data_IF_491656982484
#
_entry.id   IF_491656982484
#
_cell.length_a   1.000
_cell.length_b   1.000
_cell.length_c   1.000
_cell.angle_alpha   90.00
_cell.angle_beta   90.00
_cell.angle_gamma   90.00
#
_symmetry.space_group_name_H-M   'P 1'
#
loop_
_entity.id
_entity.type
_entity.pdbx_description
1 polymer ?
#
# COMPACT_ATOMS: atom_id res chain seq x y z
N UNK A 1 14.27 -21.93 -10.69
CA UNK A 1 15.02 -20.60 -10.99
C UNK A 1 13.48 -19.74 -10.55
N UNK A 2 12.97 -19.47 -9.83
CA UNK A 2 11.27 -18.78 -9.89
C UNK A 2 10.73 -18.98 -8.25
N UNK A 3 11.54 -18.25 -7.18
CA UNK A 3 10.89 -18.27 -6.21
C UNK A 3 11.85 -17.05 -5.53
N UNK A 4 13.16 -17.21 -5.65
CA UNK A 4 13.80 -16.25 -5.24
C UNK A 4 13.71 -14.74 -6.11
N UNK A 5 13.62 -14.97 -7.35
CA UNK A 5 13.29 -13.73 -8.67
C UNK A 5 12.01 -13.34 -8.51
N UNK A 6 11.09 -14.16 -8.16
CA UNK A 6 9.28 -13.14 -7.92
C UNK A 6 9.48 -12.81 -6.31
N UNK A 7 10.14 -12.74 -5.32
CA UNK A 7 10.06 -12.23 -4.30
C UNK A 7 11.09 -10.84 -4.20
N UNK A 8 12.21 -10.96 -4.92
CA UNK A 8 12.87 -9.67 -5.64
C UNK A 8 12.44 -9.18 -6.50
N UNK A 9 11.20 -9.38 -7.54
CA UNK A 9 10.74 -8.46 -8.18
C UNK A 9 9.57 -7.87 -7.86
N UNK A 10 9.18 -8.74 -6.54
CA UNK A 10 7.93 -8.57 -5.91
C UNK A 10 8.30 -7.05 -4.53
N UNK A 11 9.77 -7.48 -4.16
CA UNK A 11 10.21 -6.55 -3.59
C UNK A 11 11.09 -5.59 -4.13
N UNK A 12 11.56 -5.66 -5.31
CA UNK A 12 11.85 -4.35 -6.13
C UNK A 12 10.78 -3.58 -6.73
N UNK A 13 9.74 -3.80 -6.99
CA UNK A 13 8.50 -2.76 -7.01
C UNK A 13 8.12 -2.37 -5.98
N UNK A 14 8.00 -3.01 -4.78
CA UNK A 14 7.90 -2.12 -3.65
C UNK A 14 8.60 -1.46 -3.05
N UNK A 15 10.12 -1.33 -3.30
CA UNK A 15 11.49 -0.15 -2.90
C UNK A 15 11.09 0.74 -3.99
N UNK A 16 10.41 0.45 -5.67
CA UNK A 16 10.94 1.06 -6.44
C UNK A 16 9.50 2.11 -5.99
N UNK A 17 8.57 1.65 -6.01
CA UNK A 17 7.28 2.80 -5.40
C UNK A 17 7.21 3.67 -4.07
N UNK A 18 8.31 3.10 -3.46
CA UNK A 18 9.02 3.94 -2.32
C UNK A 18 9.55 5.14 -2.37
N UNK A 19 10.42 4.15 -3.60
CA UNK A 19 11.51 5.36 -3.68
C UNK A 19 10.84 6.98 -4.66
N UNK A 20 9.31 6.78 -5.04
CA UNK A 20 8.77 7.64 -6.16
C UNK A 20 7.96 8.46 -5.40
N UNK A 21 7.91 8.41 -3.90
CA UNK A 21 7.22 9.17 -3.30
C UNK A 21 7.74 9.53 -1.70
N UNK A 22 7.96 10.80 -1.76
CA UNK A 22 8.19 10.98 -0.85
C UNK A 22 7.03 11.82 0.29
N UNK A 23 6.75 10.35 1.23
CA UNK A 23 5.93 10.11 2.53
C UNK A 23 7.26 10.33 3.46
N UNK A 24 8.08 11.55 3.63
CA UNK A 24 9.14 11.58 4.36
C UNK A 24 8.73 10.95 5.80
N UNK A 25 9.64 10.82 6.36
CA UNK A 25 9.26 9.97 8.11
C UNK A 25 10.40 11.31 8.72
N UNK A 26 9.50 12.30 8.68
CA UNK A 26 10.35 13.47 9.62
C UNK A 26 10.03 13.22 11.13
N UNK A 27 10.90 12.48 11.73
CA UNK A 27 10.89 12.36 12.97
C UNK A 27 12.21 13.11 13.60
N UNK A 28 13.24 13.97 12.73
CA UNK A 28 14.28 13.98 12.97
C UNK A 28 14.32 15.00 14.69
N UNK A 29 13.50 15.34 15.44
CA UNK A 29 13.26 15.81 16.94
C UNK A 29 13.18 14.61 17.92
N UNK A 30 12.93 15.61 19.26
CA UNK A 30 12.65 13.85 19.85
C UNK A 30 11.27 13.76 20.13
N UNK A 31 10.23 12.61 20.65
CA UNK A 31 9.53 12.28 20.60
C UNK A 31 8.75 13.04 21.60
N UNK A 32 6.96 13.47 21.42
CA UNK A 32 6.61 14.65 22.18
C UNK A 32 5.37 13.51 22.70
N UNK A 33 4.21 14.43 23.19
CA UNK A 33 2.88 14.26 23.77
C UNK A 33 1.72 14.10 22.09
N UNK A 34 0.98 13.27 22.12
CA UNK A 34 0.47 12.75 21.10
C UNK A 34 -0.54 13.55 20.60
N UNK A 35 -0.13 14.15 19.24
CA UNK A 35 -0.88 15.26 18.18
C UNK A 35 -1.27 14.77 17.20
N UNK A 36 -2.60 15.62 16.81
CA UNK A 36 -3.40 15.33 15.83
C UNK A 36 -3.35 16.79 14.71
N UNK A 37 -2.60 16.45 13.06
CA UNK A 37 -2.61 17.62 12.79
C UNK A 37 -4.21 17.64 11.33
N UNK A 38 -4.46 18.62 11.64
CA UNK A 38 -5.50 18.86 11.29
C UNK A 38 -5.83 19.99 10.00
N UNK A 39 -4.81 20.73 9.83
CA UNK A 39 -4.48 22.15 9.06
C UNK A 39 -3.67 21.81 8.20
N UNK A 40 -3.31 20.64 7.54
CA UNK A 40 -2.68 20.22 6.26
C UNK A 40 -4.00 19.84 5.01
N UNK A 41 -3.69 20.30 3.98
CA UNK A 41 -4.12 20.11 2.74
C UNK A 41 -4.57 18.78 2.15
N UNK A 42 -6.43 18.54 1.87
CA UNK A 42 -6.19 17.37 1.26
C UNK A 42 -6.28 17.09 -0.40
N UNK A 43 -5.54 18.44 -0.52
CA UNK A 43 -5.05 18.19 -2.13
C UNK A 43 -3.66 18.54 -2.65
N UNK A 44 -2.67 18.31 -1.01
CA UNK A 44 -1.07 18.75 -1.08
C UNK A 44 -0.44 17.03 -1.67
N UNK A 45 0.51 17.79 -2.56
CA UNK A 45 1.74 16.68 -3.06
C UNK A 45 1.70 15.60 -2.29
N UNK A 46 1.87 15.61 -0.80
CA UNK A 46 2.00 14.68 0.05
C UNK A 46 1.14 13.70 0.45
N UNK A 47 -0.14 13.66 0.04
CA UNK A 47 -1.62 13.13 -0.15
C UNK A 47 -1.52 12.48 -1.55
N UNK A 48 -0.91 12.74 -2.55
CA UNK A 48 -0.56 11.66 -3.12
C UNK A 48 0.57 10.88 -3.30
N UNK A 49 1.53 11.01 -2.36
CA UNK A 49 2.63 10.39 -2.23
C UNK A 49 2.18 9.33 -1.44
N UNK A 50 1.21 9.37 -0.17
CA UNK A 50 0.14 8.10 0.30
C UNK A 50 -0.55 7.30 -0.24
N UNK A 51 -1.28 8.40 -0.70
CA UNK A 51 -1.98 7.06 -1.76
C UNK A 51 -1.22 6.26 -2.95
N UNK A 52 0.27 6.86 -3.61
CA UNK A 52 0.76 6.34 -4.76
C UNK A 52 1.51 4.86 -3.89
N UNK A 53 2.10 5.28 -2.49
CA UNK A 53 3.08 4.53 -1.65
C UNK A 53 1.58 3.01 -1.53
N UNK A 54 0.78 3.16 -0.60
CA UNK A 54 -0.30 2.50 -0.58
C UNK A 54 -0.67 1.61 -1.29
N UNK A 55 -1.14 2.32 -2.74
CA UNK A 55 -1.17 0.99 -4.00
C UNK A 55 -0.79 -0.11 -3.56
N UNK A 56 0.34 -0.64 -3.98
CA UNK A 56 1.25 -1.73 -3.91
C UNK A 56 0.95 -2.36 -2.83
N UNK A 57 0.59 -1.88 -1.80
CA UNK A 57 0.53 -3.00 -0.47
C UNK A 57 -1.64 -3.17 -0.32
N UNK A 58 -1.56 -2.27 -1.15
CA UNK A 58 -2.76 -2.84 -1.32
C UNK A 58 -3.11 -4.28 -2.05
N UNK A 59 -2.53 -4.13 -3.36
CA UNK A 59 -2.39 -4.84 -5.03
C UNK A 59 -1.70 -6.33 -3.65
N UNK A 60 -0.71 -6.15 -3.28
CA UNK A 60 0.01 -7.53 -2.76
C UNK A 60 -0.85 -7.51 -1.33
N UNK A 61 -1.49 -6.71 -0.60
CA UNK A 61 -2.92 -7.19 -0.14
C UNK A 61 -4.34 -8.46 -0.04
N UNK A 62 -4.23 -8.41 -1.77
CA UNK A 62 -5.49 -8.81 -2.36
C UNK A 62 -4.95 -10.06 -2.84
N UNK A 63 -3.78 -10.11 -3.23
CA UNK A 63 -2.80 -11.16 -3.47
C UNK A 63 -2.64 -12.09 -2.60
N UNK A 64 -2.71 -11.60 -1.08
CA UNK A 64 -2.51 -12.29 0.41
C UNK A 64 -3.71 -13.03 0.80
N UNK A 65 -5.02 -12.12 0.40
CA UNK A 65 -6.46 -12.44 0.47
C UNK A 65 -7.20 -12.85 -0.46
N UNK A 66 -6.13 -13.26 -1.64
CA UNK A 66 -6.89 -13.91 -3.01
C UNK A 66 -7.62 -15.12 -2.29
N UNK A 67 -7.55 -16.23 -1.39
CA UNK A 67 -8.38 -17.17 -1.04
C UNK A 67 -9.75 -17.02 -0.22
N UNK A 68 -9.98 -15.52 -0.09
CA UNK A 68 -11.01 -15.41 1.08
C UNK A 68 -12.15 -15.18 0.13
N UNK A 69 -13.44 -14.76 0.71
CA UNK A 69 -14.68 -14.43 0.06
C UNK A 69 -14.42 -12.52 -0.40
N UNK A 70 -13.64 -12.27 0.07
CA UNK A 70 -13.55 -10.31 -0.08
C UNK A 70 -12.24 -10.18 -0.36
N UNK A 71 -11.11 -10.41 -1.05
CA UNK A 71 -9.89 -10.79 -1.51
C UNK A 71 -9.47 -8.84 -2.03
N UNK A 72 -10.36 -8.26 -2.37
CA UNK A 72 -10.21 -6.78 -1.72
C UNK A 72 -10.33 -6.00 -0.96
N UNK A 73 -11.00 -6.24 -0.10
CA UNK A 73 -11.89 -5.95 0.81
C UNK A 73 -10.72 -6.05 2.29
N UNK A 74 -9.79 -7.56 2.22
CA UNK A 74 -9.45 -7.65 3.33
C UNK A 74 -7.88 -6.99 2.78
N UNK A 75 -7.75 -7.22 1.54
CA UNK A 75 -6.04 -6.37 0.74
C UNK A 75 -6.05 -5.24 1.12
N UNK A 76 -7.07 -4.11 0.54
CA UNK A 76 -7.47 -2.86 1.32
C UNK A 76 -6.76 -2.44 2.44
N UNK A 77 -7.54 -3.17 3.45
CA UNK A 77 -7.17 -3.17 4.95
C UNK A 77 -5.65 -3.63 5.04
N UNK A 78 -5.12 -4.72 5.02
CA UNK A 78 -3.88 -5.07 5.26
C UNK A 78 -2.78 -3.56 3.91
N UNK A 79 -3.44 -3.68 3.50
CA UNK A 79 -2.10 -2.47 2.68
C UNK A 79 -2.47 -1.11 3.13
N UNK A 80 -3.41 -0.67 3.76
CA UNK A 80 -3.85 0.64 4.85
C UNK A 80 -2.83 0.38 6.12
N UNK A 81 -2.35 -0.65 6.98
CA UNK A 81 -1.75 -1.08 7.56
C UNK A 81 -0.61 -0.02 7.73
N UNK A 82 0.37 0.22 6.90
CA UNK A 82 1.46 0.39 6.74
C UNK A 82 1.46 2.22 6.93
N UNK A 83 0.95 2.59 6.37
CA UNK A 83 0.12 4.19 6.19
C UNK A 83 -0.04 4.15 7.56
N UNK A 84 -1.17 3.45 8.36
CA UNK A 84 -1.52 4.00 9.54
C UNK A 84 -0.57 3.65 10.76
N UNK A 85 0.61 2.43 10.65
CA UNK A 85 1.59 2.78 11.54
C UNK A 85 2.27 4.17 11.43
N UNK A 86 2.78 4.60 10.26
CA UNK A 86 3.22 5.90 9.62
C UNK A 86 2.70 6.84 10.41
N UNK A 87 1.53 7.08 10.43
CA UNK A 87 0.63 8.18 11.03
C UNK A 87 0.58 8.31 12.58
N UNK A 88 0.10 7.15 13.34
CA UNK A 88 0.51 6.22 14.57
C UNK A 88 2.07 7.24 14.85
N UNK A 89 2.90 7.10 14.14
CA UNK A 89 4.59 7.05 14.44
C UNK A 89 4.74 8.66 14.53
N UNK A 90 4.02 9.51 13.48
CA UNK A 90 4.19 10.86 12.99
C UNK A 90 3.61 11.73 14.61
N UNK A 91 2.22 10.69 14.77
CA UNK A 91 1.26 11.38 16.31
C UNK A 91 2.18 11.51 17.66
N UNK A 92 3.64 10.85 17.51
CA UNK A 92 4.41 10.73 18.35
C UNK A 92 5.35 11.85 18.03
N UNK A 93 5.87 12.75 17.17
CA UNK A 93 6.90 13.48 16.75
C UNK A 93 6.47 14.58 17.09
N UNK A 94 7.04 15.46 17.38
CA UNK A 94 7.29 16.97 17.43
C UNK A 94 7.17 17.90 16.35
N UNK A 95 7.44 17.57 15.26
CA UNK A 95 7.77 18.23 14.04
C UNK A 95 6.69 18.07 12.90
N UNK A 96 6.00 16.54 13.47
CA UNK A 96 4.75 15.85 12.56
C UNK A 96 3.73 15.88 13.51
N UNK A 97 2.50 15.12 13.36
CA UNK A 97 1.50 14.95 14.32
C UNK A 97 0.24 13.93 13.45
N UNK A 98 -0.47 13.08 13.65
CA UNK A 98 -0.65 12.00 13.18
C UNK A 98 -2.28 13.40 11.98
N UNK A 99 -2.11 12.51 10.82
CA UNK A 99 -3.07 13.10 10.00
C UNK A 99 -3.90 12.04 9.44
N UNK A 100 -5.12 11.96 9.78
CA UNK A 100 -6.60 11.27 9.34
C UNK A 100 -6.54 11.75 7.76
N UNK A 101 -6.21 12.73 6.84
CA UNK A 101 -6.23 13.43 5.72
C UNK A 101 -5.25 11.91 4.73
N UNK A 102 -3.98 12.29 5.38
CA UNK A 102 -2.86 11.20 5.09
C UNK A 102 -3.39 9.83 4.90
N UNK A 103 -3.97 9.44 6.15
CA UNK A 103 -4.66 7.90 6.39
C UNK A 103 -5.42 7.61 5.27
N UNK A 104 -6.15 8.76 4.88
CA UNK A 104 -7.18 8.44 4.38
C UNK A 104 -6.67 8.63 2.59
N UNK A 105 -5.66 9.12 2.46
CA UNK A 105 -5.03 8.68 1.30
C UNK A 105 -4.20 7.69 0.93
N UNK A 106 -3.62 7.49 2.15
CA UNK A 106 -3.13 5.42 2.19
C UNK A 106 -4.60 4.70 2.17
N UNK A 107 -5.78 4.72 2.89
CA UNK A 107 -6.71 3.73 2.31
C UNK A 107 -7.37 3.85 0.91
N UNK A 108 -7.43 5.10 0.15
CA UNK A 108 -7.97 5.47 -0.99
C UNK A 108 -6.61 4.53 -1.92
N UNK A 109 -5.50 4.85 -1.79
CA UNK A 109 -4.50 3.99 -2.43
C UNK A 109 -4.33 2.17 -2.18
N UNK A 110 -4.50 1.94 -1.53
CA UNK A 110 -4.58 0.65 -0.80
C UNK A 110 -5.72 -0.13 -1.74
N UNK A 111 -6.66 0.58 -1.30
CA UNK A 111 -8.34 0.16 -2.23
C UNK A 111 -7.95 0.32 -3.64
N UNK A 112 -7.25 1.28 -3.96
CA UNK A 112 -7.19 1.45 -5.82
C UNK A 112 -6.03 0.38 -6.40
N UNK A 113 -4.83 -0.23 -5.16
CA UNK A 113 -4.21 -1.35 -5.48
C UNK A 113 -4.81 -2.49 -5.76
N UNK A 114 -5.81 -2.79 -4.32
CA UNK A 114 -5.99 -4.09 -3.69
C UNK A 114 -7.11 -3.99 -5.16
N UNK A 115 -8.07 -3.30 -5.90
CA UNK A 115 -8.88 -3.58 -6.63
C UNK A 115 -8.31 -3.66 -8.33
N UNK A 116 -6.96 -3.07 -8.67
CA UNK A 116 -6.03 -3.13 -9.52
C UNK A 116 -5.24 -4.83 -9.61
N UNK A 117 -4.84 -4.97 -8.37
CA UNK A 117 -4.47 -6.16 -7.98
C UNK A 117 -5.14 -7.64 -8.08
N UNK A 118 -6.27 -7.38 -7.80
CA UNK A 118 -7.61 -8.39 -7.90
C UNK A 118 -8.06 -8.43 -9.18
N UNK A 119 -8.25 -7.27 -10.22
CA UNK A 119 -8.07 -7.69 -11.91
C UNK A 119 -7.35 -7.76 -12.59
N UNK A 120 -6.04 -7.72 -12.25
CA UNK A 120 -5.05 -7.57 -13.65
C UNK A 120 -4.15 -9.05 -12.96
N UNK A 121 -4.36 -9.83 -12.04
CA UNK A 121 -3.37 -10.37 -11.23
C UNK A 121 -4.35 -12.01 -10.90
N UNK A 122 -3.90 -13.14 -12.05
CA UNK A 122 -4.95 -13.67 -11.84
C UNK A 122 -3.56 -15.18 -11.47
N UNK A 123 -4.23 -16.13 -10.73
CA UNK A 123 -3.82 -17.05 -10.14
C UNK A 123 -4.30 -18.16 -9.96
N UNK A 124 -3.47 -19.59 -10.68
CA UNK A 124 -3.97 -20.91 -10.72
C UNK A 124 -3.04 -21.53 -10.03
N UNK A 125 -3.89 -22.26 -8.79
CA UNK A 125 -2.78 -23.51 -8.08
C UNK A 125 -3.35 -25.51 -8.81
N UNK A 126 -2.71 -25.62 -9.62
CA UNK A 126 -3.09 -27.44 -9.47
C UNK A 126 -1.75 -28.23 -9.23
N UNK A 127 -2.41 -29.67 -9.51
CA UNK A 127 -1.29 -30.48 -8.94
C UNK A 127 0.34 -30.83 -9.75
N UNK A 128 0.17 -29.68 -10.92
CA UNK A 128 1.11 -29.73 -11.28
C UNK A 128 2.23 -28.54 -11.22
N UNK A 129 1.31 -27.56 -10.08
CA UNK A 129 2.60 -26.82 -9.62
C UNK A 129 1.32 -25.06 -9.86
N UNK A 130 2.27 -23.95 -9.78
CA UNK A 130 1.83 -22.68 -9.17
C UNK A 130 2.09 -21.53 -10.64
N UNK A 131 0.93 -21.17 -11.22
CA UNK A 131 0.94 -20.06 -11.92
C UNK A 131 0.46 -18.87 -11.54
N UNK A 132 1.40 -17.82 -11.77
CA UNK A 132 0.71 -16.35 -11.61
C UNK A 132 0.99 -15.64 -12.84
N UNK A 133 0.01 -15.06 -13.49
CA UNK A 133 0.10 -14.60 -14.76
C UNK A 133 -1.01 -12.77 -14.24
N UNK A 134 -0.62 -11.88 -15.54
CA UNK A 134 -1.23 -11.36 -15.41
C UNK A 134 -2.69 -11.16 -16.79
N UNK A 135 -3.93 -10.96 -16.03
CA UNK A 135 -4.93 -11.23 -16.95
C UNK A 135 -4.75 -10.10 -18.36
N UNK A 136 -5.33 -10.59 -18.98
CA UNK A 136 -5.60 -9.95 -20.52
C UNK A 136 -6.63 -10.08 -21.12
N UNK A 137 -7.50 -9.24 -21.27
CA UNK A 137 -8.93 -9.75 -22.20
C UNK A 137 -8.45 -8.97 -23.47
N UNK A 138 -8.16 -10.41 -24.59
CA UNK A 138 -8.37 -9.58 -25.83
C UNK A 138 -9.78 -9.94 -26.28
N UNK A 139 -10.50 -8.70 -26.18
CA UNK A 139 -11.48 -9.19 -27.23
C UNK A 139 -11.13 -8.39 -28.47
N UNK A 140 -10.56 -9.43 -29.40
CA UNK A 140 -10.79 -9.10 -31.06
C UNK A 140 -11.87 -10.02 -31.25
#
# INVERSE_FOLDING_TARGET
MTTTLKRATALALMLAASSAAEAGFDCSGSHGGWRVQTSDSWTGSDKLAHFAVSAPFGALGAYLARDTQHPVVYGSLIGTAPGLLKEIVDGTCRTSGFSYKDLTADALGALTGALLGNWAITYSRNAGGTMVGVAYFNRF
#
